data_IF_043586921194
#
_entry.id   IF_043586921194
#
_cell.length_a   1.000
_cell.length_b   1.000
_cell.length_c   1.000
_cell.angle_alpha   90.00
_cell.angle_beta   90.00
_cell.angle_gamma   90.00
#
_symmetry.space_group_name_H-M   'P 1'
#
loop_
_entity.id
_entity.type
_entity.pdbx_description
1 polymer ?
#
# COMPACT_ATOMS: atom_id res chain seq x y z
N UNK A 1 -11.03 -29.84 9.48
CA UNK A 1 -11.71 -30.27 8.02
C UNK A 1 -12.29 -28.80 7.42
N UNK A 2 -11.71 -28.96 6.06
CA UNK A 2 -12.40 -27.81 5.34
C UNK A 2 -13.67 -26.92 5.45
N UNK A 3 -14.53 -27.87 5.92
CA UNK A 3 -15.58 -27.08 6.29
C UNK A 3 -15.61 -26.43 7.36
N UNK A 4 -15.49 -26.83 8.64
CA UNK A 4 -15.23 -26.45 9.59
C UNK A 4 -14.65 -24.92 9.56
N UNK A 5 -13.47 -24.77 8.51
CA UNK A 5 -12.45 -24.15 8.63
C UNK A 5 -13.34 -22.58 7.38
N UNK A 6 -14.19 -22.91 6.78
CA UNK A 6 -15.09 -22.44 6.03
C UNK A 6 -16.05 -21.49 6.62
N UNK A 7 -16.56 -22.63 7.72
CA UNK A 7 -17.64 -22.02 8.78
C UNK A 7 -17.40 -21.28 9.82
N UNK A 8 -16.04 -21.32 10.32
CA UNK A 8 -15.56 -20.39 11.22
C UNK A 8 -14.89 -18.85 10.66
N UNK A 9 -14.48 -19.07 9.35
CA UNK A 9 -14.02 -17.54 8.44
C UNK A 9 -15.44 -17.02 8.35
N UNK A 10 -16.92 -17.73 7.56
CA UNK A 10 -18.06 -16.87 7.83
C UNK A 10 -18.41 -16.22 9.23
N UNK A 11 -17.98 -16.94 9.89
CA UNK A 11 -18.43 -16.27 11.35
C UNK A 11 -17.55 -15.11 11.73
N UNK A 12 -16.36 -15.14 11.53
CA UNK A 12 -15.46 -14.09 11.44
C UNK A 12 -16.22 -12.74 10.86
N UNK A 13 -16.38 -13.24 9.52
CA UNK A 13 -16.63 -12.47 8.92
C UNK A 13 -17.96 -11.57 9.68
N UNK A 14 -19.11 -12.27 10.20
CA UNK A 14 -20.13 -12.04 11.06
C UNK A 14 -19.97 -10.32 11.93
N UNK A 15 -18.49 -11.26 13.05
CA UNK A 15 -18.29 -10.69 13.64
C UNK A 15 -17.55 -8.92 13.08
N UNK A 16 -17.18 -9.21 12.14
CA UNK A 16 -16.70 -7.50 11.37
C UNK A 16 -17.55 -6.76 11.73
N UNK A 17 -19.24 -6.93 11.78
CA UNK A 17 -20.77 -6.50 11.40
C UNK A 17 -21.26 -5.86 12.34
N UNK A 18 -21.81 -4.84 12.79
CA UNK A 18 -22.98 -4.55 14.03
C UNK A 18 -24.17 -5.87 14.28
N UNK A 19 -24.06 -6.33 15.64
CA UNK A 19 -24.53 -7.65 16.05
C UNK A 19 -26.12 -7.67 15.58
N UNK A 20 -26.80 -6.76 15.03
CA UNK A 20 -28.39 -6.02 15.03
C UNK A 20 -29.02 -7.10 13.73
N UNK A 21 -28.16 -6.98 12.80
CA UNK A 21 -28.52 -7.42 11.27
C UNK A 21 -28.34 -8.98 10.93
N UNK A 22 -27.37 -9.49 12.31
CA UNK A 22 -26.89 -10.79 12.15
C UNK A 22 -26.81 -11.84 13.15
N UNK A 23 -27.35 -11.09 13.79
CA UNK A 23 -27.69 -12.46 15.63
C UNK A 23 -27.99 -13.53 15.32
N UNK A 24 -28.89 -13.61 14.12
CA UNK A 24 -29.81 -14.92 13.70
C UNK A 24 -28.35 -15.91 12.63
N UNK A 25 -27.73 -14.99 12.39
CA UNK A 25 -26.40 -16.01 11.28
C UNK A 25 -25.20 -16.41 11.89
N UNK A 26 -25.01 -15.50 12.96
CA UNK A 26 -24.15 -16.12 14.17
C UNK A 26 -24.17 -17.06 15.19
N UNK A 27 -25.64 -17.07 15.54
CA UNK A 27 -26.22 -18.67 16.64
C UNK A 27 -26.16 -19.42 15.58
N UNK A 28 -26.51 -19.53 14.21
CA UNK A 28 -26.17 -20.66 13.25
C UNK A 28 -24.89 -21.35 13.11
N UNK A 29 -24.00 -20.07 12.80
CA UNK A 29 -22.46 -20.59 12.79
C UNK A 29 -21.68 -20.99 13.82
N UNK A 30 -22.28 -20.56 14.90
CA UNK A 30 -21.53 -20.70 16.88
C UNK A 30 -22.11 -22.25 16.78
N UNK A 31 -23.34 -22.38 16.98
CA UNK A 31 -24.01 -24.04 16.78
C UNK A 31 -23.41 -25.09 15.96
N UNK A 32 -23.25 -24.28 14.62
CA UNK A 32 -22.34 -25.34 13.74
C UNK A 32 -21.24 -25.82 14.61
N UNK A 33 -20.46 -24.55 14.55
CA UNK A 33 -19.01 -24.89 15.03
C UNK A 33 -19.15 -25.72 16.68
N UNK A 34 -19.87 -25.54 17.36
CA UNK A 34 -19.77 -26.23 18.66
C UNK A 34 -19.04 -25.57 19.59
N UNK A 35 -18.95 -24.06 19.17
CA UNK A 35 -18.57 -23.26 20.31
C UNK A 35 -19.37 -22.24 20.59
N UNK A 36 -19.50 -21.60 21.97
CA UNK A 36 -20.00 -20.71 22.69
C UNK A 36 -19.63 -18.97 22.79
N UNK A 37 -20.24 -18.51 22.09
CA UNK A 37 -19.97 -16.97 22.29
C UNK A 37 -21.70 -16.84 22.75
N UNK A 38 -21.32 -15.87 23.58
CA UNK A 38 -22.74 -15.15 24.28
C UNK A 38 -22.12 -13.47 25.35
N UNK A 39 -23.38 -13.04 25.12
CA UNK A 39 -23.30 -12.02 26.41
C UNK A 39 -22.02 -12.14 28.10
N UNK A 40 -21.75 -13.15 27.98
CA UNK A 40 -20.59 -13.15 29.07
C UNK A 40 -18.87 -13.71 28.33
N UNK A 41 -19.01 -13.42 27.03
CA UNK A 41 -17.65 -13.82 26.01
C UNK A 41 -17.03 -12.69 25.80
N UNK A 42 -15.80 -12.62 25.94
CA UNK A 42 -14.56 -11.53 26.28
C UNK A 42 -14.44 -11.94 24.27
N UNK A 43 -13.74 -10.23 23.64
CA UNK A 43 -13.73 -10.71 22.69
C UNK A 43 -12.47 -9.51 22.34
N UNK A 44 -11.35 -9.86 21.70
CA UNK A 44 -10.21 -9.10 20.95
C UNK A 44 -9.88 -9.54 19.56
N UNK A 45 -9.64 -8.30 18.72
CA UNK A 45 -9.65 -8.55 17.23
C UNK A 45 -8.20 -8.10 16.63
N UNK A 46 -7.71 -8.71 16.60
CA UNK A 46 -6.20 -8.75 15.86
C UNK A 46 -6.03 -8.84 14.41
N UNK A 47 -5.39 -7.24 13.56
CA UNK A 47 -5.80 -7.36 12.14
C UNK A 47 -4.07 -7.09 11.57
N UNK A 48 -4.01 -8.16 11.12
CA UNK A 48 -2.46 -8.06 10.25
C UNK A 48 -2.30 -8.11 9.13
N UNK A 49 -1.96 -6.89 8.56
CA UNK A 49 -1.93 -6.33 7.09
C UNK A 49 -0.02 -6.98 7.13
N UNK A 50 -0.64 -7.73 5.42
CA UNK A 50 0.91 -7.83 5.22
C UNK A 50 1.47 -7.44 3.74
N UNK A 51 2.48 -7.70 3.32
CA UNK A 51 2.73 -7.82 2.34
C UNK A 51 3.04 -9.26 1.49
N UNK A 52 2.70 -10.04 2.14
CA UNK A 52 2.27 -11.61 1.56
C UNK A 52 1.53 -11.99 0.43
N UNK A 53 2.12 -11.40 -0.49
CA UNK A 53 1.35 -12.50 -1.53
C UNK A 53 1.68 -13.68 -1.48
N UNK A 54 0.90 -14.46 -1.30
CA UNK A 54 0.73 -15.74 -1.46
C UNK A 54 1.80 -17.10 -1.96
N UNK A 55 3.13 -16.55 -1.88
CA UNK A 55 3.70 -17.18 -2.25
C UNK A 55 3.81 -18.89 -1.83
N UNK A 56 4.06 -19.51 -3.02
CA UNK A 56 3.92 -21.28 -2.62
C UNK A 56 4.91 -21.89 -1.62
N UNK A 57 5.55 -21.20 -0.87
CA UNK A 57 5.94 -21.40 0.62
C UNK A 57 5.73 -21.09 1.23
N UNK A 58 4.54 -20.42 2.11
CA UNK A 58 4.09 -20.23 3.01
C UNK A 58 3.43 -21.35 3.52
N UNK A 59 3.84 -21.96 4.73
CA UNK A 59 2.65 -22.97 5.25
C UNK A 59 1.43 -22.34 5.42
N UNK A 60 0.68 -23.85 4.78
CA UNK A 60 -0.80 -23.72 4.81
C UNK A 60 -1.30 -22.66 6.09
N UNK A 61 -2.23 -21.81 5.71
CA UNK A 61 -3.45 -20.99 7.12
C UNK A 61 -3.52 -21.78 7.87
N UNK A 62 -3.95 -23.16 7.82
CA UNK A 62 -4.16 -24.34 8.59
C UNK A 62 -3.38 -24.44 9.44
N UNK A 63 -2.22 -25.26 9.09
CA UNK A 63 -1.39 -25.29 10.05
C UNK A 63 -0.86 -24.43 10.94
N UNK A 64 -0.91 -23.04 10.70
CA UNK A 64 -0.07 -21.76 11.35
C UNK A 64 -1.50 -21.48 12.41
N UNK A 65 -3.14 -21.45 11.63
CA UNK A 65 -4.04 -21.70 12.94
C UNK A 65 -3.80 -22.51 14.07
N UNK A 66 -3.37 -23.82 13.53
CA UNK A 66 -3.52 -24.74 14.74
C UNK A 66 -2.43 -24.71 15.56
N UNK A 67 -0.98 -24.57 14.98
CA UNK A 67 -0.28 -24.01 16.17
C UNK A 67 -0.75 -22.59 17.21
N UNK A 68 -1.45 -21.49 16.41
CA UNK A 68 -1.82 -20.52 17.10
C UNK A 68 -2.85 -21.28 17.87
N UNK A 69 -3.66 -22.05 17.88
CA UNK A 69 -4.63 -22.35 18.73
C UNK A 69 -4.10 -23.09 19.93
N UNK A 70 -2.99 -24.10 19.16
CA UNK A 70 -2.23 -25.00 20.64
C UNK A 70 -1.56 -23.59 21.32
N UNK A 71 -0.88 -22.96 21.01
CA UNK A 71 -0.43 -21.77 22.12
C UNK A 71 -1.05 -20.78 22.58
N UNK A 72 -2.25 -20.77 22.27
CA UNK A 72 -4.03 -20.10 23.17
C UNK A 72 -4.23 -20.89 24.22
N UNK A 73 -4.30 -22.04 23.77
CA UNK A 73 -5.10 -23.42 24.96
C UNK A 73 -4.83 -22.79 26.82
N UNK A 74 -3.58 -22.97 26.97
CA UNK A 74 -3.01 -22.61 28.35
C UNK A 74 -4.22 -21.65 28.54
N UNK A 75 -4.40 -20.04 28.15
CA UNK A 75 -4.83 -19.04 28.17
C UNK A 75 -6.31 -19.28 28.45
N UNK A 76 -7.25 -20.28 27.65
CA UNK A 76 -8.44 -20.97 27.73
C UNK A 76 -9.06 -19.97 26.66
N UNK A 77 -7.79 -19.31 25.70
CA UNK A 77 -8.54 -18.80 24.74
C UNK A 77 -8.69 -19.67 23.49
N UNK A 78 -9.86 -18.98 22.73
CA UNK A 78 -9.83 -19.59 21.24
C UNK A 78 -9.95 -18.79 20.09
N UNK A 79 -9.86 -19.23 18.73
CA UNK A 79 -9.46 -17.83 17.92
C UNK A 79 -10.36 -18.71 16.71
N UNK A 80 -10.84 -17.73 16.24
CA UNK A 80 -11.09 -18.26 14.41
C UNK A 80 -10.65 -16.63 13.51
N UNK A 81 -10.96 -16.96 12.51
CA UNK A 81 -9.29 -15.66 11.49
C UNK A 81 -10.46 -15.66 9.95
N UNK A 82 -9.99 -14.71 9.53
CA UNK A 82 -10.68 -14.64 8.12
C UNK A 82 -9.86 -13.62 7.34
N UNK A 83 -9.51 -14.33 5.98
CA UNK A 83 -8.88 -13.24 5.11
C UNK A 83 -9.29 -12.79 4.65
N UNK A 84 -9.32 -11.61 4.27
CA UNK A 84 -9.73 -10.42 3.80
C UNK A 84 -9.26 -9.36 3.19
N UNK A 85 -9.12 -9.86 1.69
CA UNK A 85 -8.01 -9.48 0.41
C UNK A 85 -6.77 -10.22 0.71
N UNK A 86 -5.58 -10.05 -0.60
CA UNK A 86 -4.98 -10.76 -0.23
C UNK A 86 -3.48 -10.33 0.75
N UNK A 87 -3.49 -8.83 1.49
CA UNK A 87 -3.12 -8.24 2.43
C UNK A 87 -3.67 -8.09 3.98
N UNK A 88 -5.21 -8.60 4.02
CA UNK A 88 -5.52 -8.49 5.42
C UNK A 88 -5.68 -9.81 5.83
N UNK A 89 -5.41 -10.08 7.29
CA UNK A 89 -5.71 -11.01 7.84
C UNK A 89 -6.51 -10.98 9.42
N UNK A 90 -7.58 -11.09 9.93
CA UNK A 90 -7.91 -10.80 10.97
C UNK A 90 -8.52 -11.96 11.66
N UNK A 91 -8.15 -11.98 13.01
CA UNK A 91 -8.67 -12.70 14.16
C UNK A 91 -9.22 -12.33 15.04
N UNK A 92 -9.99 -12.89 15.52
CA UNK A 92 -10.83 -12.57 16.46
C UNK A 92 -10.57 -13.77 17.37
N UNK A 93 -9.92 -13.48 18.71
CA UNK A 93 -9.88 -14.60 20.37
C UNK A 93 -11.26 -14.51 21.10
N UNK A 94 -11.42 -15.21 21.64
CA UNK A 94 -12.57 -15.21 22.32
C UNK A 94 -12.14 -16.10 23.67
N UNK A 95 -12.91 -15.76 25.08
CA UNK A 95 -12.73 -16.53 26.26
C UNK A 95 -13.89 -16.14 27.03
N UNK A 96 -14.17 -17.01 27.81
CA UNK A 96 -15.21 -16.45 28.73
C UNK A 96 -14.75 -16.47 29.91
N UNK A 97 -13.48 -16.18 30.16
CA UNK A 97 -12.40 -15.00 31.43
C UNK A 97 -11.51 -13.74 30.43
N UNK A 98 -11.75 -12.50 31.09
CA UNK A 98 -10.97 -11.84 30.69
C UNK A 98 -9.65 -12.05 30.75
N UNK A 99 -9.14 -11.49 29.41
CA UNK A 99 -7.96 -11.97 29.07
C UNK A 99 -7.26 -11.02 29.75
N UNK A 100 -6.01 -10.78 30.72
CA UNK A 100 -4.64 -10.08 30.47
C UNK A 100 -4.22 -9.50 29.72
N UNK A 101 -4.14 -7.96 30.02
CA UNK A 101 -3.04 -6.97 29.04
C UNK A 101 -1.52 -8.04 28.07
N UNK A 102 -1.35 -8.77 29.72
CA UNK A 102 -0.05 -9.41 29.08
C UNK A 102 -0.18 -10.58 27.99
N UNK A 103 -1.73 -11.46 28.29
CA UNK A 103 -1.65 -12.90 27.49
C UNK A 103 -2.44 -11.93 26.04
N UNK A 104 -2.74 -10.85 26.33
CA UNK A 104 -3.12 -9.93 24.58
C UNK A 104 -1.77 -9.76 23.92
N UNK A 105 -0.93 -9.12 24.85
CA UNK A 105 0.71 -8.64 24.11
C UNK A 105 1.32 -10.03 23.26
N UNK A 106 1.24 -11.53 24.48
CA UNK A 106 1.83 -12.37 24.06
C UNK A 106 1.25 -13.23 22.99
N UNK A 107 0.21 -12.52 22.52
CA UNK A 107 -0.61 -13.68 21.25
C UNK A 107 -0.06 -12.42 20.50
N UNK A 108 -0.26 -11.51 20.33
CA UNK A 108 0.41 -10.41 19.40
C UNK A 108 1.82 -10.35 19.02
N UNK A 109 2.77 -10.67 20.31
CA UNK A 109 4.05 -11.16 19.80
C UNK A 109 4.40 -12.59 18.82
N UNK A 110 3.36 -13.62 19.46
CA UNK A 110 3.32 -14.99 18.72
C UNK A 110 3.36 -14.41 17.29
N UNK A 111 2.24 -13.95 17.33
CA UNK A 111 1.88 -13.25 15.58
C UNK A 111 3.38 -12.44 14.69
N UNK A 112 3.35 -11.42 15.21
CA UNK A 112 4.63 -10.74 15.06
C UNK A 112 5.72 -12.13 14.95
N UNK A 113 6.42 -13.10 15.37
CA UNK A 113 7.02 -14.25 15.40
C UNK A 113 6.97 -15.04 14.47
N UNK A 114 5.99 -15.51 13.79
CA UNK A 114 5.52 -15.66 12.49
C UNK A 114 5.75 -14.93 11.42
N UNK A 115 5.04 -13.80 11.31
CA UNK A 115 4.63 -13.28 10.10
C UNK A 115 6.33 -12.19 9.79
N UNK A 116 7.48 -12.15 10.41
CA UNK A 116 8.83 -12.10 10.40
C UNK A 116 9.27 -12.62 9.28
N UNK A 117 9.23 -13.82 9.89
CA UNK A 117 9.56 -15.41 8.96
C UNK A 117 9.73 -14.95 7.23
N UNK A 118 8.16 -14.13 7.08
CA UNK A 118 7.58 -14.30 5.44
C UNK A 118 7.73 -12.70 4.88
N UNK A 119 7.82 -11.98 5.79
CA UNK A 119 7.86 -10.14 4.95
C UNK A 119 7.54 -9.67 5.76
N UNK A 120 6.91 -8.20 5.20
CA UNK A 120 6.63 -7.07 6.19
C UNK A 120 5.04 -7.31 6.82
N UNK A 121 5.37 -6.40 8.33
CA UNK A 121 3.80 -6.62 8.66
C UNK A 121 3.67 -5.54 9.71
N UNK A 122 2.35 -5.57 9.83
CA UNK A 122 2.15 -4.29 11.00
C UNK A 122 0.66 -4.92 11.78
N UNK A 123 0.78 -5.48 13.01
CA UNK A 123 -0.46 -5.83 13.15
C UNK A 123 -1.04 -4.81 14.56
N UNK A 124 -2.23 -4.85 14.73
CA UNK A 124 -3.15 -3.89 14.60
C UNK A 124 -3.94 -4.77 15.87
N UNK A 125 -3.91 -4.55 17.20
CA UNK A 125 -4.44 -5.17 18.46
C UNK A 125 -5.99 -4.05 18.96
N UNK A 126 -7.08 -4.64 18.77
CA UNK A 126 -8.58 -3.99 19.18
C UNK A 126 -8.53 -4.16 20.55
N UNK A 127 -9.31 -3.07 21.04
CA UNK A 127 -9.64 -3.29 22.47
C UNK A 127 -10.66 -4.04 22.80
N UNK A 128 -9.78 -4.79 23.74
CA UNK A 128 -10.66 -6.19 24.44
C UNK A 128 -12.37 -5.47 24.81
N UNK A 129 -13.45 -6.49 24.53
CA UNK A 129 -14.68 -5.99 24.54
C UNK A 129 -15.03 -7.20 25.20
N UNK A 130 -16.65 -6.59 26.31
CA UNK A 130 -17.42 -7.95 26.50
C UNK A 130 -19.26 -7.92 26.46
N UNK A 131 -19.01 -9.18 25.90
CA UNK A 131 -20.62 -9.39 24.95
C UNK A 131 -20.35 -9.21 23.40
N UNK A 132 -21.02 -10.17 23.19
CA UNK A 132 -21.23 -11.04 21.64
C UNK A 132 -22.01 -9.55 20.86
N UNK A 133 -22.72 -8.72 21.33
CA UNK A 133 -23.30 -7.45 20.42
C UNK A 133 -22.44 -6.54 20.60
N UNK A 134 -21.17 -6.77 21.15
CA UNK A 134 -19.97 -5.39 21.01
C UNK A 134 -18.89 -6.22 20.42
N UNK A 135 -19.14 -7.19 20.08
CA UNK A 135 -17.86 -8.06 19.31
C UNK A 135 -17.17 -7.07 17.95
N UNK A 136 -18.27 -6.22 17.47
CA UNK A 136 -17.74 -5.57 16.01
C UNK A 136 -16.69 -4.33 16.88
N UNK A 137 -17.06 -3.97 17.66
CA UNK A 137 -16.18 -2.56 18.21
C UNK A 137 -14.54 -2.85 18.40
N UNK A 138 -14.33 -3.97 19.04
CA UNK A 138 -13.00 -4.65 18.88
C UNK A 138 -12.14 -4.51 17.62
N UNK A 139 -12.74 -4.49 16.63
CA UNK A 139 -12.46 -5.03 14.83
C UNK A 139 -12.82 -3.77 14.53
N UNK A 140 -13.59 -2.78 15.18
CA UNK A 140 -13.38 -0.80 14.98
C UNK A 140 -12.19 -0.68 15.16
N UNK A 141 -11.69 -0.63 16.62
CA UNK A 141 -10.48 -0.15 17.04
C UNK A 141 -9.45 -0.57 16.37
N UNK A 142 -9.77 -1.62 16.21
CA UNK A 142 -8.31 -2.26 15.74
C UNK A 142 -7.91 -1.83 13.58
N UNK A 143 -8.94 -1.75 13.08
CA UNK A 143 -9.03 -0.57 11.96
C UNK A 143 -8.44 0.51 11.91
N UNK A 144 -8.46 1.58 13.44
CA UNK A 144 -8.25 3.10 13.83
C UNK A 144 -7.15 2.63 13.85
N UNK A 145 -6.67 1.80 14.54
CA UNK A 145 -5.25 1.47 14.93
C UNK A 145 -4.30 1.13 13.52
N UNK A 146 -4.88 0.38 12.79
CA UNK A 146 -3.90 -0.13 11.37
C UNK A 146 -3.98 1.00 10.19
N UNK A 147 -5.04 1.67 10.36
CA UNK A 147 -4.73 3.06 9.25
C UNK A 147 -4.28 4.29 9.85
N UNK A 148 -3.48 4.73 11.38
CA UNK A 148 -2.68 4.88 12.10
C UNK A 148 -1.65 4.57 11.84
N UNK A 149 -1.25 2.87 11.77
CA UNK A 149 0.32 2.03 11.60
C UNK A 149 0.63 2.54 10.28
N UNK A 150 0.22 3.30 9.06
CA UNK A 150 0.83 3.65 8.19
C UNK A 150 1.91 4.39 8.09
N UNK A 151 1.46 5.41 9.84
CA UNK A 151 2.51 6.25 10.26
C UNK A 151 3.89 5.66 10.82
N UNK A 152 3.27 4.22 11.66
CA UNK A 152 4.46 3.52 11.99
C UNK A 152 5.72 2.59 11.59
N UNK A 153 6.56 2.41 11.48
CA UNK A 153 7.64 1.45 10.96
C UNK A 153 7.00 -0.06 10.93
N UNK A 154 7.52 -0.40 9.52
CA UNK A 154 7.13 -1.47 9.50
C UNK A 154 7.38 -2.88 10.48
N UNK A 155 6.79 -3.87 10.85
CA UNK A 155 6.81 -4.62 11.86
C UNK A 155 6.90 -4.31 13.33
N UNK A 156 5.39 -3.69 12.90
CA UNK A 156 5.00 -2.86 14.37
C UNK A 156 3.78 -3.73 14.89
N UNK A 157 3.94 -3.71 15.99
CA UNK A 157 2.33 -4.22 17.00
C UNK A 157 2.12 -3.08 17.29
N UNK A 158 0.67 -2.61 17.48
CA UNK A 158 0.11 -1.77 17.60
C UNK A 158 -1.47 -2.30 18.68
N UNK A 159 -1.27 -1.36 19.54
CA UNK A 159 -2.57 -0.96 20.94
C UNK A 159 -3.01 0.16 20.93
N UNK A 160 -3.98 0.38 21.60
CA UNK A 160 -4.34 1.73 21.92
C UNK A 160 -3.33 2.87 22.73
N UNK A 161 -2.50 1.68 23.57
CA UNK A 161 -1.20 2.60 24.58
C UNK A 161 -0.56 3.38 23.12
N UNK A 162 0.04 2.59 22.01
CA UNK A 162 0.78 3.51 21.23
C UNK A 162 0.39 4.61 20.49
N UNK A 163 -0.92 4.82 20.65
CA UNK A 163 -1.60 6.21 20.09
C UNK A 163 -1.63 7.26 21.72
N UNK A 164 -1.62 6.76 22.85
CA UNK A 164 -1.84 7.60 23.93
C UNK A 164 -0.46 8.84 24.18
N UNK A 165 0.75 8.58 23.85
CA UNK A 165 2.05 9.30 24.12
C UNK A 165 2.27 10.49 22.31
N UNK A 166 1.34 10.37 21.63
CA UNK A 166 1.14 11.07 20.70
C UNK A 166 0.43 12.50 20.43
N UNK A 167 0.83 13.88 20.81
CA UNK A 167 0.06 14.88 21.12
C UNK A 167 -0.51 15.16 19.80
N UNK A 168 -1.84 15.95 20.57
CA UNK A 168 -2.56 16.45 19.79
C UNK A 168 -2.44 17.48 18.76
N UNK A 169 -2.05 17.36 18.02
CA UNK A 169 -1.68 18.40 17.24
C UNK A 169 -2.90 18.63 15.90
N UNK A 170 -3.61 19.85 16.01
CA UNK A 170 -4.95 20.79 15.65
C UNK A 170 -4.75 20.23 13.81
N UNK A 171 -5.43 19.78 13.66
CA UNK A 171 -5.44 19.56 12.02
C UNK A 171 -5.61 20.36 10.75
N UNK A 172 -5.47 21.93 11.11
CA UNK A 172 -5.24 22.64 9.98
C UNK A 172 -4.53 22.45 8.90
N UNK A 173 -3.95 21.13 8.74
CA UNK A 173 -2.93 21.09 7.81
C UNK A 173 -3.10 20.80 6.42
N UNK A 174 -4.31 20.90 6.13
CA UNK A 174 -5.11 21.17 5.43
C UNK A 174 -6.00 22.71 4.53
N UNK A 175 -5.61 23.49 5.16
CA UNK A 175 -6.06 24.91 5.29
C UNK A 175 -5.54 25.95 3.81
N UNK A 176 -3.87 25.42 3.00
CA UNK A 176 -3.89 25.86 1.87
C UNK A 176 -3.48 24.29 0.85
N UNK A 177 -4.06 24.60 0.35
CA UNK A 177 -3.52 23.79 -0.86
C UNK A 177 -1.99 23.19 -1.13
N UNK A 178 -1.51 22.04 -0.87
CA UNK A 178 -0.34 21.80 -0.73
C UNK A 178 0.20 21.44 -1.82
N UNK A 179 -1.00 20.83 -2.69
CA UNK A 179 -0.48 20.77 -4.53
C UNK A 179 -0.19 21.80 -5.25
N UNK A 180 -1.14 23.35 -4.98
CA UNK A 180 -0.92 24.45 -5.65
C UNK A 180 0.46 25.06 -4.88
N UNK A 181 0.49 24.87 -4.08
CA UNK A 181 2.16 25.43 -3.99
C UNK A 181 3.41 24.42 -4.33
N UNK A 182 3.26 22.92 -4.92
CA UNK A 182 3.95 22.17 -5.52
C UNK A 182 3.84 22.46 -7.01
N UNK A 183 3.00 22.63 -7.13
CA UNK A 183 2.76 23.03 -8.83
C UNK A 183 3.54 24.38 -9.19
N UNK A 184 3.59 25.22 -8.33
CA UNK A 184 4.52 26.40 -8.42
C UNK A 184 5.62 25.97 -8.54
N UNK A 185 6.38 25.41 -7.50
CA UNK A 185 7.71 25.37 -7.22
C UNK A 185 8.25 24.67 -8.55
N UNK A 186 7.62 23.14 -8.63
CA UNK A 186 7.92 22.89 -10.17
C UNK A 186 7.66 23.52 -11.40
N UNK A 187 6.60 24.64 -11.60
CA UNK A 187 6.46 25.53 -12.31
C UNK A 187 8.04 26.46 -12.99
N UNK A 188 8.57 26.34 -11.82
CA UNK A 188 9.53 27.82 -11.56
C UNK A 188 10.82 26.36 -11.57
N UNK A 189 10.55 25.24 -12.15
CA UNK A 189 11.95 24.88 -11.84
C UNK A 189 12.97 24.78 -10.49
N UNK A 190 12.05 25.05 -9.32
CA UNK A 190 12.98 25.30 -8.07
C UNK A 190 13.40 23.98 -7.41
N UNK A 191 14.21 23.24 -7.32
CA UNK A 191 14.85 22.44 -7.00
C UNK A 191 15.02 22.11 -5.62
N UNK A 192 15.70 23.42 -5.18
CA UNK A 192 15.93 23.49 -3.88
C UNK A 192 14.56 23.76 -2.66
N UNK A 193 13.22 24.64 -3.33
CA UNK A 193 12.13 24.80 -3.01
C UNK A 193 11.18 23.70 -2.97
N UNK A 194 11.23 22.76 -3.77
CA UNK A 194 10.87 21.21 -3.94
C UNK A 194 11.38 20.54 -2.81
N UNK A 195 12.58 19.83 -2.50
CA UNK A 195 13.07 19.48 -1.49
C UNK A 195 12.88 20.50 -0.43
N UNK A 196 12.78 21.15 0.16
CA UNK A 196 12.36 22.36 1.10
C UNK A 196 10.71 22.02 1.58
N UNK A 197 10.10 22.25 0.79
CA UNK A 197 8.73 21.82 0.33
C UNK A 197 8.28 20.09 1.41
N UNK A 198 8.79 19.60 0.34
CA UNK A 198 8.29 18.22 0.58
C UNK A 198 9.10 17.37 2.06
N UNK A 199 9.99 17.92 2.43
CA UNK A 199 11.10 17.96 3.70
C UNK A 199 9.93 18.43 4.80
N UNK A 200 9.38 19.21 4.77
CA UNK A 200 8.73 20.32 5.43
C UNK A 200 7.42 19.12 5.65
N UNK A 201 6.57 18.99 4.80
CA UNK A 201 5.76 17.97 4.40
C UNK A 201 5.65 16.91 5.10
N UNK A 202 6.74 16.31 4.93
CA UNK A 202 7.19 15.15 5.80
C UNK A 202 6.66 14.65 7.16
N UNK A 203 7.86 16.24 7.88
CA UNK A 203 8.00 16.40 9.12
C UNK A 203 6.45 16.91 9.98
N UNK A 204 5.53 17.54 9.24
CA UNK A 204 3.93 18.19 9.50
C UNK A 204 2.97 16.45 9.64
N UNK A 205 3.13 15.46 8.40
CA UNK A 205 2.99 13.97 8.57
C UNK A 205 3.20 12.89 9.79
N UNK A 206 4.62 13.23 10.11
CA UNK A 206 5.42 12.30 10.33
C UNK A 206 5.17 12.28 12.29
N UNK A 207 5.27 13.46 12.50
CA UNK A 207 4.67 14.53 13.41
C UNK A 207 3.83 13.88 14.67
N UNK A 208 2.73 13.62 13.71
CA UNK A 208 0.87 13.76 13.81
C UNK A 208 0.92 11.94 13.16
N UNK A 209 0.93 10.93 14.01
CA UNK A 209 0.28 9.97 13.94
C UNK A 209 -1.03 9.70 14.08
N UNK A 210 -1.84 10.65 14.26
CA UNK A 210 -3.38 10.61 14.04
C UNK A 210 -4.44 11.06 13.04
N UNK A 211 -3.09 10.89 11.67
CA UNK A 211 -3.80 11.31 10.72
C UNK A 211 -4.62 9.62 10.46
N UNK A 212 -5.29 9.86 9.12
CA UNK A 212 -6.05 8.58 8.69
C UNK A 212 -5.01 8.35 7.48
N UNK A 213 -4.71 7.21 6.89
CA UNK A 213 -3.73 6.73 5.83
C UNK A 213 -4.54 7.12 4.77
N UNK A 214 -6.09 7.14 4.55
CA UNK A 214 -6.63 7.80 3.23
C UNK A 214 -6.68 9.65 2.50
N UNK A 215 -6.70 10.02 3.42
CA UNK A 215 -6.55 11.29 3.25
C UNK A 215 -5.26 11.89 3.04
N UNK A 216 -4.19 11.07 3.77
CA UNK A 216 -2.72 11.80 3.36
C UNK A 216 -2.71 11.07 1.65
N UNK A 217 -2.72 9.56 1.48
CA UNK A 217 -2.86 9.51 0.26
C UNK A 217 -3.80 9.73 -1.06
N UNK A 218 -4.61 10.49 -0.57
CA UNK A 218 -5.32 11.29 -1.57
C UNK A 218 -4.85 12.44 -1.85
N UNK A 219 -4.07 13.43 -0.65
CA UNK A 219 -3.19 14.36 -1.05
C UNK A 219 -1.79 13.95 -1.78
N UNK A 220 -0.94 13.41 -1.44
CA UNK A 220 -0.07 12.28 -2.25
C UNK A 220 -0.69 12.28 -4.03
N UNK A 221 -1.75 11.33 -4.08
CA UNK A 221 -2.07 11.11 -5.40
C UNK A 221 -2.53 12.36 -5.85
N UNK A 222 -2.91 13.85 -5.47
CA UNK A 222 -2.84 15.11 -5.93
C UNK A 222 -0.96 15.90 -6.31
N UNK A 223 -0.18 15.07 -5.44
CA UNK A 223 1.36 15.79 -5.43
C UNK A 223 1.97 15.35 -6.58
N UNK A 224 1.70 13.47 -7.24
CA UNK A 224 1.82 12.89 -8.04
C UNK A 224 1.19 13.52 -9.59
N UNK A 225 0.15 13.95 -9.79
CA UNK A 225 -0.53 14.71 -10.67
C UNK A 225 0.06 15.72 -10.93
N UNK A 226 0.78 16.47 -10.23
CA UNK A 226 1.08 17.76 -10.01
C UNK A 226 2.48 17.97 -11.11
N UNK A 227 2.92 16.45 -10.49
CA UNK A 227 4.42 16.37 -11.01
C UNK A 227 4.08 15.90 -12.25
N UNK A 228 3.33 14.96 -12.57
CA UNK A 228 3.13 14.42 -14.06
C UNK A 228 2.79 15.53 -14.97
N UNK A 229 1.81 16.69 -14.82
CA UNK A 229 1.60 17.36 -15.34
C UNK A 229 2.61 18.66 -15.69
N UNK A 230 3.70 19.01 -14.45
CA UNK A 230 4.64 19.75 -14.89
C UNK A 230 5.78 18.78 -15.83
N UNK A 231 6.01 17.48 -15.65
CA UNK A 231 6.28 16.96 -16.63
C UNK A 231 6.33 17.04 -17.84
N UNK A 232 4.51 16.92 -18.29
CA UNK A 232 4.03 16.86 -19.49
C UNK A 232 4.35 18.41 -20.41
N UNK A 233 4.38 19.66 -19.25
CA UNK A 233 4.04 21.20 -19.63
C UNK A 233 5.60 21.13 -20.14
N UNK A 234 6.82 20.76 -19.54
CA UNK A 234 8.14 20.92 -19.77
C UNK A 234 8.51 19.90 -21.35
N UNK A 235 7.52 19.21 -21.43
CA UNK A 235 8.21 17.97 -22.46
C UNK A 235 8.94 16.95 -21.92
N UNK A 236 9.22 16.82 -20.91
CA UNK A 236 10.02 15.33 -19.81
C UNK A 236 9.72 13.86 -20.56
N UNK A 237 10.48 13.20 -21.67
CA UNK A 237 10.20 11.75 -21.56
C UNK A 237 9.59 11.25 -20.18
N UNK A 238 8.73 10.30 -20.08
CA UNK A 238 8.22 9.89 -19.16
C UNK A 238 9.06 8.30 -18.65
N UNK A 239 9.07 7.89 -17.54
CA UNK A 239 9.97 6.56 -17.51
C UNK A 239 9.30 5.51 -18.31
N UNK A 240 7.86 5.79 -19.13
CA UNK A 240 7.38 4.51 -19.78
C UNK A 240 7.06 3.53 -19.32
N UNK A 241 6.98 3.60 -17.46
CA UNK A 241 5.56 3.04 -16.66
C UNK A 241 4.79 3.68 -16.62
N UNK A 242 3.48 3.50 -17.51
CA UNK A 242 2.30 4.05 -16.95
C UNK A 242 1.88 3.48 -15.72
N UNK A 243 2.53 3.26 -14.29
CA UNK A 243 2.09 2.40 -13.32
C UNK A 243 1.26 3.78 -12.90
N UNK A 244 -0.07 3.22 -12.94
CA UNK A 244 -0.76 3.90 -12.15
C UNK A 244 -0.73 4.58 -10.82
N UNK A 245 -0.89 6.18 -10.93
CA UNK A 245 -0.60 7.00 -9.68
C UNK A 245 -1.28 5.79 -8.65
N UNK A 246 -2.52 5.43 -8.86
CA UNK A 246 -3.12 4.58 -7.35
C UNK A 246 -2.29 3.62 -7.19
N UNK A 247 -1.81 2.78 -8.22
CA UNK A 247 -1.13 1.41 -8.10
C UNK A 247 0.76 1.67 -6.90
N UNK A 248 1.18 3.23 -7.15
CA UNK A 248 2.23 3.34 -6.85
C UNK A 248 2.34 3.55 -5.44
N UNK A 249 1.07 4.31 -5.40
CA UNK A 249 0.52 4.57 -4.16
C UNK A 249 0.22 3.35 -2.95
N UNK A 250 -0.49 2.36 -3.40
CA UNK A 250 -1.31 1.07 -3.11
C UNK A 250 0.06 0.04 -2.92
N UNK A 251 1.01 0.76 -3.20
CA UNK A 251 2.37 -0.53 -3.45
C UNK A 251 3.08 -0.16 -2.11
N UNK A 252 2.90 1.29 -1.77
CA UNK A 252 3.95 1.82 -0.21
C UNK A 252 2.99 1.49 0.53
N UNK A 253 4.00 0.29 1.37
CA UNK A 253 3.50 -0.08 2.79
C UNK A 253 3.56 1.21 3.52
N UNK A 254 4.43 2.12 4.13
CA UNK A 254 4.11 2.77 5.03
C UNK A 254 4.59 3.83 4.44
N UNK A 255 4.00 5.13 5.33
CA UNK A 255 4.52 6.48 4.91
C UNK A 255 5.62 6.89 4.38
N UNK A 256 6.48 6.55 5.03
CA UNK A 256 7.71 6.83 5.32
C UNK A 256 8.10 6.46 3.29
N UNK A 257 7.56 5.07 2.94
CA UNK A 257 8.09 4.89 1.84
C UNK A 257 7.18 5.13 0.50
N UNK A 258 6.24 5.69 1.11
CA UNK A 258 5.24 6.73 0.14
C UNK A 258 5.90 8.44 0.10
N UNK A 259 6.22 8.63 0.67
CA UNK A 259 6.77 10.33 0.64
C UNK A 259 8.43 9.72 -0.10
N UNK A 260 9.17 8.76 0.70
CA UNK A 260 10.42 9.01 -0.12
C UNK A 260 10.20 8.24 -1.98
N UNK A 261 9.32 7.39 -2.20
CA UNK A 261 8.81 7.73 -3.88
C UNK A 261 8.55 8.95 -4.28
N UNK A 262 7.98 9.92 -3.84
CA UNK A 262 7.61 11.46 -4.60
C UNK A 262 8.64 11.97 -4.39
N UNK A 263 9.77 11.72 -3.47
CA UNK A 263 11.22 12.78 -3.25
C UNK A 263 11.79 12.09 -4.44
N UNK A 264 12.03 10.60 -4.57
CA UNK A 264 12.90 10.21 -5.91
C UNK A 264 12.28 10.26 -7.44
N UNK A 265 11.29 10.24 -7.40
CA UNK A 265 10.19 11.06 -8.79
C UNK A 265 10.60 12.61 -9.29
N UNK A 266 10.54 13.25 -8.05
CA UNK A 266 10.30 14.89 -8.04
C UNK A 266 12.41 14.82 -8.03
N UNK A 267 13.17 14.29 -7.41
CA UNK A 267 14.54 14.20 -7.97
C UNK A 267 14.67 13.92 -9.40
N UNK A 268 14.16 12.93 -10.07
CA UNK A 268 14.34 12.66 -11.57
C UNK A 268 13.46 13.33 -12.49
N UNK A 269 12.59 14.01 -12.20
CA UNK A 269 12.16 15.24 -12.28
C UNK A 269 13.21 15.85 -12.99
N UNK A 270 13.84 17.07 -11.80
CA UNK A 270 14.66 18.09 -11.95
C UNK A 270 15.79 17.22 -12.50
N UNK A 271 16.44 16.37 -12.54
CA UNK A 271 17.82 15.73 -13.31
C UNK A 271 17.44 15.77 -14.73
N UNK A 272 15.87 15.23 -15.41
CA UNK A 272 15.41 14.79 -16.85
C UNK A 272 15.27 16.29 -16.92
N UNK A 273 14.69 17.19 -16.31
CA UNK A 273 14.66 19.11 -16.98
C UNK A 273 16.16 19.57 -17.60
N UNK A 274 16.76 19.42 -16.46
CA UNK A 274 18.37 19.76 -16.60
C UNK A 274 18.81 19.44 -18.00
N UNK A 275 18.61 17.91 -18.44
CA UNK A 275 18.82 17.37 -19.38
C UNK A 275 18.12 17.35 -20.52
N UNK A 276 16.87 17.79 -20.38
CA UNK A 276 15.93 18.27 -21.67
C UNK A 276 16.11 19.59 -22.32
N UNK A 277 16.98 19.87 -21.53
CA UNK A 277 17.00 21.73 -22.00
C UNK A 277 18.20 21.82 -22.75
N UNK A 278 18.80 21.14 -23.29
CA UNK A 278 19.63 19.95 -24.50
C UNK A 278 19.20 19.21 -25.53
N UNK A 279 17.94 18.57 -25.57
CA UNK A 279 17.95 17.65 -26.23
C UNK A 279 16.70 18.50 -27.06
N UNK A 280 16.70 17.86 -28.48
CA UNK A 280 16.12 18.13 -29.88
C UNK A 280 14.54 17.79 -29.33
N UNK A 281 13.40 18.97 -28.99
CA UNK A 281 11.79 18.58 -29.10
C UNK A 281 11.67 17.53 -30.12
N UNK A 282 12.15 17.34 -31.22
CA UNK A 282 11.52 16.16 -32.33
C UNK A 282 11.75 14.92 -31.41
N UNK A 283 13.15 14.86 -30.96
CA UNK A 283 13.59 13.71 -30.25
C UNK A 283 13.04 13.18 -29.08
N UNK A 284 12.60 14.48 -28.95
CA UNK A 284 11.75 14.52 -27.15
C UNK A 284 10.34 13.46 -27.81
N UNK A 285 9.55 13.78 -28.62
CA UNK A 285 8.13 13.58 -28.87
C UNK A 285 8.74 12.21 -29.60
N UNK A 286 9.26 11.72 -30.14
CA UNK A 286 10.06 10.48 -30.56
C UNK A 286 9.75 9.48 -28.92
N UNK A 287 10.47 9.57 -28.35
CA UNK A 287 10.85 9.17 -27.18
C UNK A 287 9.80 9.21 -26.17
N UNK A 288 9.25 10.25 -26.41
CA UNK A 288 7.23 10.37 -25.36
C UNK A 288 6.79 8.99 -25.96
N UNK A 289 6.77 9.45 -27.44
CA UNK A 289 5.89 8.31 -28.18
C UNK A 289 5.89 6.67 -28.20
N UNK A 290 7.02 6.29 -27.99
CA UNK A 290 7.71 4.92 -27.60
C UNK A 290 7.50 4.73 -26.20
N UNK A 291 7.20 5.47 -25.24
CA UNK A 291 7.37 5.63 -23.84
C UNK A 291 6.10 4.96 -23.58
N UNK A 292 5.05 5.38 -24.63
CA UNK A 292 3.32 5.59 -23.85
C UNK A 292 3.15 4.16 -25.04
N UNK A 293 3.90 3.65 -26.15
CA UNK A 293 3.14 2.89 -27.01
C UNK A 293 4.50 1.37 -27.11
N UNK A 294 4.65 1.25 -26.09
CA UNK A 294 6.31 -0.04 -26.74
C UNK A 294 5.30 -1.40 -26.23
N UNK A 295 4.62 -1.17 -25.29
CA UNK A 295 3.95 -2.18 -25.04
C UNK A 295 2.92 -3.03 -26.78
N UNK A 296 2.49 -2.46 -27.01
CA UNK A 296 1.95 -2.41 -28.58
C UNK A 296 3.17 -3.66 -29.27
N UNK A 297 2.98 -4.71 -29.74
CA UNK A 297 3.81 -5.24 -30.56
C UNK A 297 4.06 -5.10 -32.19
N UNK A 298 2.82 -3.82 -32.58
CA UNK A 298 2.80 -3.46 -33.70
C UNK A 298 3.36 -2.57 -33.83
N UNK A 299 3.64 -1.87 -33.41
CA UNK A 299 4.70 -0.18 -33.15
C UNK A 299 5.65 -0.55 -33.75
N UNK A 300 6.13 -0.01 -34.71
CA UNK A 300 6.54 0.21 -35.88
C UNK A 300 7.36 1.86 -36.23
N UNK A 301 8.47 1.76 -36.78
CA UNK A 301 9.21 3.34 -37.11
C UNK A 301 8.30 3.93 -37.81
N UNK A 302 6.71 3.94 -38.80
CA UNK A 302 6.20 3.79 -39.09
C UNK A 302 5.45 5.03 -38.73
N UNK A 303 4.72 3.99 -37.64
CA UNK A 303 3.75 4.69 -36.55
C UNK A 303 4.23 5.99 -35.79
N UNK A 304 5.90 6.09 -35.56
CA UNK A 304 6.22 6.85 -35.19
C UNK A 304 6.37 7.61 -35.83
N UNK A 305 6.90 7.60 -36.79
CA UNK A 305 6.93 8.95 -38.22
C UNK A 305 5.93 9.62 -38.27
N UNK A 306 4.23 8.90 -38.67
CA UNK A 306 3.47 9.48 -38.64
C UNK A 306 3.55 10.45 -37.40
N UNK A 307 3.07 9.97 -36.10
CA UNK A 307 3.14 10.81 -34.86
C UNK A 307 3.48 11.96 -34.75
N UNK A 308 5.06 12.06 -35.28
CA UNK A 308 5.62 13.12 -35.51
C UNK A 308 5.59 13.92 -36.59
N UNK A 309 5.13 13.96 -37.69
CA UNK A 309 4.55 14.08 -38.53
C UNK A 309 5.93 14.22 -39.97
N UNK A 310 6.44 13.45 -39.94
CA UNK A 310 8.16 13.36 -40.83
C UNK A 310 8.04 12.26 -41.58
N UNK A 311 8.96 12.34 -42.40
CA UNK A 311 9.29 10.62 -43.45
C UNK A 311 9.97 9.79 -41.94
N UNK A 312 9.69 8.43 -42.56
CA UNK A 312 9.95 6.96 -41.95
C UNK A 312 12.11 7.36 -42.17
N UNK A 313 12.51 7.82 -43.34
CA UNK A 313 13.70 7.85 -43.73
C UNK A 313 14.47 9.08 -42.76
N UNK A 314 13.56 9.86 -43.00
CA UNK A 314 13.96 11.59 -42.23
C UNK A 314 14.45 11.29 -40.77
N UNK A 315 13.33 10.43 -40.29
CA UNK A 315 12.87 10.18 -38.32
C UNK A 315 14.11 9.26 -38.23
N UNK A 316 14.38 8.01 -39.16
CA UNK A 316 15.82 6.99 -39.11
C UNK A 316 17.00 7.63 -38.85
N UNK A 317 17.20 8.56 -39.79
CA UNK A 317 18.54 9.07 -40.16
C UNK A 317 18.74 10.22 -39.18
N UNK A 318 17.81 11.26 -38.74
CA UNK A 318 18.01 12.03 -37.56
C UNK A 318 17.96 11.85 -36.49
N UNK A 319 17.03 10.68 -35.86
CA UNK A 319 17.31 10.22 -34.27
C UNK A 319 18.71 9.40 -34.34
N UNK A 320 19.03 8.78 -35.31
CA UNK A 320 20.50 8.46 -35.27
C UNK A 320 21.45 9.59 -35.01
N UNK A 321 21.17 10.94 -36.04
CA UNK A 321 22.55 12.00 -35.35
C UNK A 321 22.50 12.62 -34.60
N UNK A 322 21.29 12.51 -33.65
CA UNK A 322 20.97 12.99 -32.36
C UNK A 322 21.39 12.39 -31.24
N UNK A 323 21.05 11.04 -31.26
CA UNK A 323 21.07 9.86 -30.17
C UNK A 323 22.46 8.89 -30.18
N UNK A 324 22.75 8.90 -31.40
CA UNK A 324 24.03 8.42 -31.87
C UNK A 324 23.84 6.43 -31.71
N UNK A 325 22.41 6.22 -31.65
CA UNK A 325 21.75 4.63 -31.90
C UNK A 325 20.65 4.50 -32.76
N UNK A 326 20.22 4.08 -33.70
CA UNK A 326 19.04 3.80 -34.37
C UNK A 326 17.40 3.64 -33.86
N UNK A 327 16.62 3.61 -34.24
CA UNK A 327 15.43 4.11 -33.36
C UNK A 327 14.95 2.39 -33.27
N UNK A 328 15.40 2.20 -33.85
CA UNK A 328 14.73 0.19 -33.87
C UNK A 328 15.63 -0.41 -32.43
N UNK A 329 17.54 -0.08 -32.31
CA UNK A 329 18.54 -0.41 -31.22
C UNK A 329 17.36 0.03 -30.43
N UNK A 330 17.27 1.51 -30.22
CA UNK A 330 16.48 2.36 -28.75
C UNK A 330 15.17 1.65 -28.62
N UNK A 331 14.26 0.89 -29.16
CA UNK A 331 13.05 0.61 -29.07
C UNK A 331 13.22 -0.79 -28.43
N UNK A 332 14.30 -1.45 -28.90
CA UNK A 332 14.74 -2.73 -28.28
C UNK A 332 14.99 -2.90 -27.43
N UNK A 333 16.41 -1.73 -26.75
CA UNK A 333 16.50 -1.75 -25.64
C UNK A 333 15.50 -1.46 -24.85
N UNK A 334 14.58 -0.35 -24.84
CA UNK A 334 13.57 0.06 -23.94
C UNK A 334 12.78 -0.82 -23.87
N UNK A 335 12.37 -1.62 -24.70
CA UNK A 335 11.48 -3.44 -24.36
C UNK A 335 12.82 -4.29 -23.37
N UNK A 336 13.73 -4.37 -23.81
CA UNK A 336 14.33 -5.33 -22.47
C UNK A 336 14.62 -4.43 -21.36
N UNK A 337 15.03 -3.23 -21.40
CA UNK A 337 14.77 -2.55 -20.18
C UNK A 337 13.39 -2.76 -18.87
N UNK A 338 12.01 -2.47 -19.79
CA UNK A 338 10.83 -3.33 -18.88
C UNK A 338 10.97 -4.26 -18.56
N UNK A 339 10.88 -4.85 -19.56
CA UNK A 339 11.16 -6.44 -19.51
C UNK A 339 12.30 -7.02 -18.34
N UNK A 340 13.46 -6.58 -17.91
CA UNK A 340 14.27 -6.69 -16.89
C UNK A 340 13.36 -6.36 -15.80
N UNK A 341 12.85 -4.70 -15.32
CA UNK A 341 12.38 -4.47 -14.41
C UNK A 341 11.10 -5.16 -13.71
N UNK A 342 10.04 -5.61 -14.91
CA UNK A 342 9.11 -6.67 -14.34
C UNK A 342 9.69 -7.92 -13.76
N UNK A 343 10.80 -8.25 -14.66
CA UNK A 343 11.23 -9.71 -14.12
C UNK A 343 11.84 -9.56 -12.87
N UNK A 344 12.04 -8.44 -11.99
CA UNK A 344 12.52 -8.05 -10.57
C UNK A 344 11.45 -7.90 -9.93
N UNK A 345 10.65 -7.54 -10.30
CA UNK A 345 9.23 -7.46 -9.58
C UNK A 345 8.68 -8.83 -9.21
N UNK A 346 8.55 -9.11 -7.84
CA UNK A 346 7.82 -10.22 -7.17
C UNK A 346 6.21 -10.42 -7.69
N UNK A 347 5.45 -9.73 -8.41
CA UNK A 347 4.67 -9.87 -8.61
C UNK A 347 4.00 -10.68 -9.55
N UNK A 348 5.52 -10.70 -10.51
CA UNK A 348 5.19 -10.99 -11.91
C UNK A 348 5.85 -12.60 -12.03
N UNK A 349 5.99 -13.20 -11.11
CA UNK A 349 7.38 -14.15 -10.74
C UNK A 349 5.86 -15.86 -11.24
#
# INVERSE_FOLDING_TARGET
>A
TLHSMETASRLALQLTLPYGANSQTIAGLTSELGITMNNSTYFTAFIVKTDLFLESNVPSMADFCQDFLDFLAPFRTKCIYLEKKMQYLVYFLFSQEAPSSHQIHAAGEYLCSHFEKYGRYTIAVGDTVYGLPKAYQTYTSAVILLQSGYFFPENSLLTSESLENIPDVQTNVFADTPAGSFADILSRQDADGAKKFLDTLYQNFFKNHRFLQNPVKDMYYKLFLCLEDARHQQKIAGSGNVESIAETIDDCFTFPELHQTLVDKTSEFFRKAESSSQENPTIFLIKDYISQNYMHETLSVKDISEHVFLSTSYVCTFFKSETGQTLNQYLTEYRMEKAKQLLKDARFK
#
